data_IF_462682862291
#
_entry.id   IF_462682862291
#
_cell.length_a   1.000
_cell.length_b   1.000
_cell.length_c   1.000
_cell.angle_alpha   90.00
_cell.angle_beta   90.00
_cell.angle_gamma   90.00
#
_symmetry.space_group_name_H-M   'P 1'
#
loop_
_entity.id
_entity.type
_entity.pdbx_description
1 polymer ?
#
# COMPACT_ATOMS: atom_id res chain seq x y z
N UNK A 1 -12.29 2.68 16.06
CA UNK A 1 -13.26 1.66 15.57
C UNK A 1 -12.15 0.70 14.14
N UNK A 2 -12.03 -0.24 14.50
CA UNK A 2 -11.47 -0.96 13.20
C UNK A 2 -12.82 -1.36 12.16
N UNK A 3 -12.97 -1.14 11.10
CA UNK A 3 -13.85 -2.03 10.05
C UNK A 3 -13.89 -3.39 10.12
N UNK A 4 -14.99 -3.68 10.17
CA UNK A 4 -15.24 -5.24 10.67
C UNK A 4 -15.08 -6.21 9.23
N UNK A 5 -15.31 -5.90 8.08
CA UNK A 5 -15.13 -6.32 6.87
C UNK A 5 -13.08 -6.56 6.64
N UNK A 6 -12.48 -6.14 6.96
CA UNK A 6 -10.74 -6.12 6.79
C UNK A 6 -10.67 -7.00 8.16
N UNK A 7 -10.76 -7.29 9.35
CA UNK A 7 -10.94 -8.01 10.34
C UNK A 7 -11.58 -9.61 9.46
N UNK A 8 -12.41 -9.54 8.77
CA UNK A 8 -13.12 -10.88 8.15
C UNK A 8 -12.46 -11.44 6.94
N UNK A 9 -11.85 -10.43 6.36
CA UNK A 9 -11.64 -10.98 4.85
C UNK A 9 -10.66 -12.23 4.85
N UNK A 10 -11.13 -12.85 4.29
CA UNK A 10 -10.49 -14.12 3.74
C UNK A 10 -8.99 -14.02 3.28
N UNK A 11 -8.29 -12.89 2.62
CA UNK A 11 -7.46 -12.20 2.41
C UNK A 11 -6.99 -11.00 2.71
N UNK A 12 -6.51 -10.19 3.75
CA UNK A 12 -5.62 -8.72 4.21
C UNK A 12 -5.12 -7.96 2.95
N UNK A 13 -4.17 -8.94 2.22
CA UNK A 13 -3.51 -8.64 0.81
C UNK A 13 -4.66 -7.83 -0.20
N UNK A 14 -6.07 -8.57 -0.72
CA UNK A 14 -6.15 -8.62 -1.07
C UNK A 14 -7.05 -7.11 -1.26
N UNK A 15 -7.35 -6.91 0.13
CA UNK A 15 -8.06 -5.27 0.58
C UNK A 15 -7.11 -4.16 0.29
N UNK A 16 -6.01 -4.45 0.60
CA UNK A 16 -4.87 -3.87 0.65
C UNK A 16 -4.59 -2.89 -1.05
N UNK A 17 -4.50 -4.20 -1.85
CA UNK A 17 -4.38 -4.07 -3.34
C UNK A 17 -5.95 -3.75 -3.49
N UNK A 18 -7.05 -3.78 -3.36
CA UNK A 18 -8.07 -3.23 -4.16
C UNK A 18 -8.43 -1.51 -3.41
N UNK A 19 -8.06 -1.60 -2.11
CA UNK A 19 -7.62 0.23 -1.94
C UNK A 19 -7.04 0.52 -2.64
N UNK A 20 -5.35 0.51 -2.74
CA UNK A 20 -4.94 0.94 -3.36
C UNK A 20 -5.18 1.31 -5.05
N UNK A 21 -5.82 0.40 -5.94
CA UNK A 21 -5.81 -0.08 -7.39
C UNK A 21 -7.27 1.46 -7.45
N UNK A 22 -8.04 1.07 -6.27
CA UNK A 22 -9.34 2.54 -6.89
C UNK A 22 -8.70 3.97 -5.92
N UNK A 23 -8.05 4.02 -5.30
CA UNK A 23 -6.99 5.54 -5.01
C UNK A 23 -6.49 5.98 -6.29
N UNK A 24 -5.75 5.02 -7.24
CA UNK A 24 -4.85 5.48 -8.19
C UNK A 24 -5.81 5.52 -9.52
N UNK A 25 -6.61 4.47 -9.39
CA UNK A 25 -8.01 5.07 -10.86
C UNK A 25 -8.58 5.95 -10.10
N UNK A 26 -9.20 6.69 -9.11
CA UNK A 26 -9.71 8.21 -8.84
C UNK A 26 -8.52 9.06 -9.26
N UNK A 27 -7.90 9.08 -8.98
CA UNK A 27 -6.66 10.14 -9.06
C UNK A 27 -6.05 10.31 -10.53
N UNK A 28 -6.00 9.39 -11.34
CA UNK A 28 -6.19 9.35 -12.78
C UNK A 28 -7.72 9.88 -13.81
N UNK A 29 -8.68 9.47 -12.62
CA UNK A 29 -9.94 9.97 -13.38
C UNK A 29 -10.02 11.84 -13.20
N UNK A 30 -9.75 12.16 -11.91
CA UNK A 30 -9.36 12.84 -11.72
C UNK A 30 -8.41 14.17 -12.62
N UNK A 31 -7.62 13.82 -12.83
CA UNK A 31 -6.34 13.79 -13.84
C UNK A 31 -7.17 14.10 -15.39
N UNK A 32 -7.49 13.09 -15.36
CA UNK A 32 -8.73 13.52 -16.92
C UNK A 32 -9.52 14.46 -16.91
N UNK A 33 -10.58 14.70 -16.04
CA UNK A 33 -11.43 15.39 -15.83
C UNK A 33 -11.16 16.88 -15.11
N UNK A 34 -10.08 16.53 -15.22
CA UNK A 34 -9.12 18.37 -14.41
C UNK A 34 -11.08 18.56 -13.26
N UNK A 35 -10.66 17.32 -12.14
CA UNK A 35 -11.43 17.38 -11.15
C UNK A 35 -10.79 16.91 -10.39
N UNK A 36 -11.63 17.53 -9.37
CA UNK A 36 -10.26 17.04 -7.42
C UNK A 36 -10.94 15.50 -7.58
N UNK A 37 -9.17 14.54 -7.14
CA UNK A 37 -9.42 13.04 -6.69
C UNK A 37 -10.40 13.27 -5.77
N UNK A 38 -10.82 13.70 -5.24
CA UNK A 38 -12.01 13.55 -3.54
C UNK A 38 -13.52 13.77 -4.69
N UNK A 39 -13.49 14.22 -5.37
CA UNK A 39 -14.98 14.53 -6.29
C UNK A 39 -14.71 13.48 -7.20
N UNK A 40 -14.12 12.75 -8.09
CA UNK A 40 -14.16 11.54 -8.95
C UNK A 40 -13.91 10.33 -8.30
N UNK A 41 -13.99 9.75 -6.96
CA UNK A 41 -14.23 9.08 -5.85
C UNK A 41 -15.50 8.89 -5.91
N UNK A 42 -16.35 9.31 -6.26
CA UNK A 42 -18.11 9.54 -5.84
C UNK A 42 -18.78 8.47 -6.64
N UNK A 43 -19.65 7.76 -6.25
CA UNK A 43 -19.80 6.59 -7.03
C UNK A 43 -21.02 7.37 -8.14
N UNK A 44 -21.84 8.40 -7.73
CA UNK A 44 -22.60 9.16 -8.33
C UNK A 44 -22.13 9.82 -9.70
N UNK A 45 -20.47 10.02 -9.69
CA UNK A 45 -20.07 10.13 -10.71
C UNK A 45 -19.08 9.32 -11.80
N UNK A 46 -18.98 7.79 -11.12
CA UNK A 46 -19.32 7.30 -12.63
C UNK A 46 -20.17 7.02 -13.61
N UNK A 47 -19.67 7.09 -15.14
CA UNK A 47 -20.65 6.83 -16.08
C UNK A 47 -21.38 5.65 -15.55
N UNK A 48 -22.78 5.65 -15.80
CA UNK A 48 -23.51 4.47 -16.10
C UNK A 48 -22.85 3.30 -17.68
N UNK A 49 -22.09 3.97 -17.91
CA UNK A 49 -21.28 2.74 -19.22
C UNK A 49 -20.28 4.05 -19.68
N UNK A 50 -19.19 3.36 -19.58
CA UNK A 50 -17.48 3.48 -20.62
C UNK A 50 -18.16 3.50 -21.70
N UNK A 51 -17.46 4.42 -21.82
CA UNK A 51 -17.91 4.32 -24.51
C UNK A 51 -16.73 3.28 -24.69
N UNK A 52 -16.81 1.99 -24.70
CA UNK A 52 -15.92 1.39 -24.75
C UNK A 52 -15.82 1.79 -26.63
N UNK A 53 -14.34 1.82 -26.76
CA UNK A 53 -13.91 1.88 -28.02
C UNK A 53 -14.12 0.67 -28.79
N UNK A 54 -14.66 0.42 -30.02
CA UNK A 54 -14.73 -0.95 -31.25
C UNK A 54 -13.38 -1.34 -31.01
N UNK A 55 -13.80 -2.28 -30.24
CA UNK A 55 -12.20 -3.12 -30.50
C UNK A 55 -11.22 -3.74 -29.29
N UNK A 56 -11.63 -3.25 -27.42
CA UNK A 56 -11.25 -3.10 -26.79
C UNK A 56 -11.91 -4.14 -25.53
N UNK A 57 -12.02 -5.12 -26.09
CA UNK A 57 -13.13 -6.44 -25.51
C UNK A 57 -12.34 -6.90 -24.28
N UNK A 58 -11.50 -6.20 -23.74
CA UNK A 58 -10.55 -6.93 -22.25
C UNK A 58 -12.10 -6.60 -20.93
N UNK A 59 -12.97 -7.76 -21.03
CA UNK A 59 -13.43 -7.59 -19.56
C UNK A 59 -12.55 -7.20 -18.41
N UNK A 60 -12.69 -5.96 -17.97
CA UNK A 60 -12.16 -5.31 -16.41
C UNK A 60 -13.49 -5.68 -15.99
N UNK A 61 -13.85 -6.67 -15.35
CA UNK A 61 -14.73 -6.78 -14.21
C UNK A 61 -15.22 -6.18 -13.54
N UNK A 62 -16.22 -4.53 -13.62
CA UNK A 62 -17.07 -3.74 -13.02
C UNK A 62 -17.87 -4.87 -12.48
N UNK A 63 -17.25 -4.94 -11.15
CA UNK A 63 -18.36 -5.56 -10.02
C UNK A 63 -18.43 -4.47 -9.22
N UNK A 64 -20.00 -4.20 -9.62
CA UNK A 64 -20.79 -3.60 -8.99
C UNK A 64 -21.05 -4.39 -7.22
N UNK A 65 -19.85 -3.90 -6.23
CA UNK A 65 -20.07 -4.21 -4.61
C UNK A 65 -20.86 -2.36 -4.43
N UNK A 66 -21.95 -3.11 -3.75
CA UNK A 66 -22.64 -2.42 -2.57
C UNK A 66 -21.94 -1.62 -1.70
N UNK A 67 -21.92 -0.33 -1.53
CA UNK A 67 -21.76 0.47 -0.44
C UNK A 67 -21.75 -0.02 0.73
N UNK A 68 -20.47 -0.10 1.34
CA UNK A 68 -20.21 0.01 3.04
C UNK A 68 -18.78 0.81 2.98
N UNK A 69 -19.45 2.00 2.96
CA UNK A 69 -18.43 3.35 4.36
C UNK A 69 -16.88 2.96 4.35
N UNK A 70 -16.61 4.58 3.86
CA UNK A 70 -15.21 4.73 4.20
C UNK A 70 -13.77 4.06 4.05
N UNK A 71 -14.03 3.55 2.89
CA UNK A 71 -12.68 3.09 2.44
C UNK A 71 -12.01 5.06 1.47
N UNK A 72 -12.58 5.83 1.25
CA UNK A 72 -11.76 6.95 0.46
C UNK A 72 -10.58 7.46 1.73
N UNK A 73 -10.85 7.67 2.99
CA UNK A 73 -9.57 7.84 3.47
C UNK A 73 -8.55 6.58 3.81
N UNK A 74 -8.61 5.62 3.60
CA UNK A 74 -7.28 4.54 3.89
C UNK A 74 -6.24 4.30 3.41
N UNK A 75 -6.23 5.03 2.26
CA UNK A 75 -4.88 4.90 1.19
C UNK A 75 -4.30 6.33 1.34
N UNK A 76 -4.77 7.77 1.84
CA UNK A 76 -4.26 8.59 1.77
C UNK A 76 -3.76 8.46 3.35
N UNK A 77 -4.39 8.23 3.81
CA UNK A 77 -3.88 7.77 5.57
C UNK A 77 -2.67 6.30 5.62
N UNK A 78 -2.75 5.39 4.81
CA UNK A 78 -1.79 4.27 4.85
C UNK A 78 -0.10 4.84 4.49
N UNK A 79 -0.39 5.75 3.18
CA UNK A 79 0.83 6.65 2.92
C UNK A 79 1.02 7.48 3.73
N UNK A 80 0.27 8.35 4.45
CA UNK A 80 0.41 9.41 5.33
C UNK A 80 1.22 8.92 6.39
N UNK A 81 0.46 7.09 6.87
CA UNK A 81 1.02 6.96 8.63
C UNK A 81 2.85 6.15 7.82
N UNK A 82 2.51 4.99 6.67
CA UNK A 82 3.79 4.33 6.57
C UNK A 82 4.76 5.66 6.04
N UNK A 83 4.63 7.25 5.43
CA UNK A 83 5.23 8.03 5.58
C UNK A 83 5.99 8.59 7.14
N UNK A 84 4.92 8.86 7.86
CA UNK A 84 5.40 9.32 9.41
C UNK A 84 6.08 8.07 10.13
N UNK A 85 5.90 6.91 9.76
CA UNK A 85 6.13 6.30 10.80
C UNK A 85 7.73 6.07 9.81
N UNK A 86 8.17 6.24 8.55
CA UNK A 86 9.69 5.87 8.74
C UNK A 86 10.28 7.27 8.78
N UNK A 87 9.84 8.31 9.44
CA UNK A 87 10.25 9.61 9.19
C UNK A 87 10.44 9.73 10.93
N UNK A 88 9.56 9.27 11.49
CA UNK A 88 9.99 8.77 12.55
C UNK A 88 11.36 7.80 13.10
N UNK A 89 11.33 6.87 12.12
CA UNK A 89 12.09 6.38 12.06
C UNK A 89 13.48 6.45 11.52
N UNK A 90 13.98 7.86 11.29
CA UNK A 90 15.14 8.47 10.99
C UNK A 90 15.38 8.67 9.24
N UNK A 91 14.16 8.68 8.60
CA UNK A 91 13.89 8.53 7.16
C UNK A 91 14.09 10.18 6.92
N UNK A 92 14.52 10.63 5.67
CA UNK A 92 14.05 12.07 5.47
C UNK A 92 12.80 12.06 5.15
N UNK A 93 11.99 12.98 5.29
CA UNK A 93 10.61 13.04 5.17
C UNK A 93 10.41 12.75 3.44
N UNK A 94 10.73 13.67 2.61
CA UNK A 94 10.73 13.10 1.40
C UNK A 94 10.86 12.07 0.67
N UNK A 95 11.90 11.34 1.37
CA UNK A 95 12.17 9.81 1.00
C UNK A 95 11.22 9.49 1.49
N UNK A 96 10.84 9.52 2.50
CA UNK A 96 9.94 8.62 3.25
C UNK A 96 8.23 8.70 2.72
N UNK A 97 8.00 9.53 2.47
CA UNK A 97 6.61 9.63 1.30
C UNK A 97 6.83 9.09 0.29
N UNK A 98 7.97 9.80 -0.45
CA UNK A 98 8.04 8.78 -2.35
C UNK A 98 8.53 7.14 -2.11
N UNK A 99 9.07 6.95 -0.92
CA UNK A 99 9.29 5.66 -0.93
C UNK A 99 7.70 4.97 -1.16
N UNK A 100 6.55 5.14 0.04
CA UNK A 100 5.49 4.86 0.48
C UNK A 100 4.63 5.18 -0.44
N UNK A 101 4.69 6.06 -1.30
CA UNK A 101 3.70 6.07 -2.15
C UNK A 101 4.12 5.34 -3.42
N UNK A 102 5.64 5.34 -3.93
CA UNK A 102 6.13 4.10 -4.80
C UNK A 102 6.07 2.72 -4.62
N UNK A 103 5.86 2.15 -2.84
CA UNK A 103 5.57 0.78 -2.81
C UNK A 103 3.88 0.59 -3.25
N UNK A 104 3.34 1.62 -2.69
CA UNK A 104 1.83 1.70 -2.57
C UNK A 104 1.22 1.57 -4.97
N UNK A 105 2.20 2.32 -5.55
CA UNK A 105 2.34 2.18 -6.87
C UNK A 105 2.23 0.92 -7.31
N UNK A 106 3.84 0.15 -7.32
CA UNK A 106 3.97 -1.03 -7.37
C UNK A 106 3.25 -2.07 -6.79
N UNK A 107 2.64 -2.36 -5.70
CA UNK A 107 1.38 -3.15 -5.61
C UNK A 107 0.30 -3.10 -6.03
N UNK A 108 -0.46 -1.98 -6.27
CA UNK A 108 -2.03 -2.10 -7.12
C UNK A 108 -2.06 -3.07 -8.21
N UNK A 109 -1.12 -3.46 -8.94
CA UNK A 109 -0.74 -3.97 -10.20
C UNK A 109 -0.83 -5.83 -9.88
N UNK A 110 -0.33 -6.30 -8.81
CA UNK A 110 0.45 -7.43 -8.10
C UNK A 110 -1.26 -8.41 -7.19
N UNK A 111 -1.13 -9.48 -7.65
CA UNK A 111 -2.80 -9.91 -7.26
C UNK A 111 -2.24 -10.96 -5.76
N UNK A 112 -0.72 -11.02 -5.49
CA UNK A 112 -0.59 -11.59 -4.43
C UNK A 112 0.41 -10.53 -3.48
N UNK A 113 0.77 -11.13 -1.93
CA UNK A 113 1.49 -10.41 -1.48
C UNK A 113 2.89 -11.09 -1.50
N UNK A 114 3.01 -12.13 -1.71
CA UNK A 114 4.30 -13.01 -2.45
C UNK A 114 4.69 -12.40 -3.52
N UNK A 115 4.07 -11.83 -4.58
CA UNK A 115 4.51 -11.06 -6.09
C UNK A 115 4.85 -10.55 -5.82
N UNK A 116 4.05 -9.67 -4.94
CA UNK A 116 4.53 -8.20 -4.43
C UNK A 116 5.95 -8.25 -4.01
N UNK A 117 5.96 -8.91 -2.22
CA UNK A 117 7.44 -8.69 -2.06
C UNK A 117 8.66 -9.51 -3.42
N UNK A 118 8.58 -10.31 -4.01
CA UNK A 118 9.15 -10.92 -5.12
C UNK A 118 9.51 -9.35 -6.05
N UNK A 119 8.44 -8.93 -6.71
CA UNK A 119 8.98 -7.63 -7.29
C UNK A 119 9.76 -6.98 -6.78
N UNK A 120 9.15 -6.15 -5.76
CA UNK A 120 9.70 -5.13 -4.78
C UNK A 120 11.03 -5.53 -4.52
N UNK A 121 11.53 -6.67 -4.42
CA UNK A 121 12.69 -7.31 -3.70
C UNK A 121 14.07 -7.25 -4.95
N UNK A 122 13.24 -7.14 -6.53
CA UNK A 122 14.24 -7.89 -7.74
C UNK A 122 14.20 -6.16 -8.21
N UNK A 123 13.39 -5.11 -7.05
CA UNK A 123 13.69 -3.41 -8.24
C UNK A 123 15.10 -2.91 -7.47
N UNK A 124 15.26 -3.19 -8.50
CA UNK A 124 17.11 -2.99 -8.10
C UNK A 124 17.59 -1.31 -8.60
N UNK A 125 16.37 -0.80 -9.65
CA UNK A 125 16.61 0.55 -9.92
C UNK A 125 16.06 1.64 -8.83
N UNK A 126 14.99 1.02 -8.10
CA UNK A 126 14.54 2.19 -7.37
C UNK A 126 14.99 1.74 -5.69
N UNK A 127 16.03 1.21 -5.43
CA UNK A 127 16.82 0.52 -4.49
C UNK A 127 17.60 1.68 -4.47
N UNK A 128 18.77 1.50 -5.78
CA UNK A 128 19.75 2.38 -6.15
C UNK A 128 19.79 4.00 -6.13
N UNK A 129 18.12 4.27 -6.30
CA UNK A 129 17.81 5.46 -6.36
C UNK A 129 17.91 5.79 -4.90
N UNK A 130 17.63 4.80 -4.03
CA UNK A 130 17.55 5.50 -2.60
C UNK A 130 18.73 5.30 -1.24
N UNK A 131 19.83 4.76 -2.47
CA UNK A 131 21.51 4.61 -1.80
C UNK A 131 21.37 3.26 -1.17
N UNK A 132 20.47 1.76 -1.02
CA UNK A 132 20.21 1.60 0.03
C UNK A 132 21.11 -0.11 -0.44
N UNK A 133 21.97 -0.48 1.02
CA UNK A 133 21.77 -2.47 0.12
C UNK A 133 20.70 -3.29 0.08
N UNK A 134 21.48 -4.48 -0.06
CA UNK A 134 20.58 -5.29 -0.18
C UNK A 134 19.50 -5.96 1.33
N UNK A 135 20.02 -6.13 2.06
CA UNK A 135 19.65 -6.13 3.61
C UNK A 135 18.74 -5.05 3.81
N UNK A 136 18.65 -3.44 3.33
CA UNK A 136 17.89 -2.44 4.13
C UNK A 136 16.89 -2.62 3.19
N UNK A 137 17.20 -2.79 2.08
CA UNK A 137 15.74 -3.01 0.79
C UNK A 137 15.03 -3.77 1.67
N UNK A 138 15.35 -5.23 1.61
CA UNK A 138 14.83 -6.25 2.39
C UNK A 138 14.28 -5.67 3.41
N UNK A 139 14.51 -5.14 4.32
CA UNK A 139 14.40 -4.90 5.48
C UNK A 139 12.90 -3.98 5.25
N UNK A 140 13.21 -3.09 4.23
CA UNK A 140 12.09 -1.92 4.13
C UNK A 140 10.77 -2.55 3.58
N UNK A 141 11.19 -3.47 2.77
CA UNK A 141 9.66 -4.42 2.03
C UNK A 141 9.10 -5.26 3.07
N UNK A 142 9.92 -5.69 3.92
CA UNK A 142 9.06 -6.51 5.30
C UNK A 142 8.88 -5.38 5.89
N UNK A 143 9.10 -4.27 6.41
CA UNK A 143 8.25 -3.45 7.03
C UNK A 143 7.17 -3.14 6.56
N UNK A 144 7.04 -2.71 5.27
CA UNK A 144 6.13 -2.41 4.65
C UNK A 144 4.67 -3.25 4.25
N UNK A 145 5.38 -4.24 3.64
CA UNK A 145 4.67 -5.54 3.29
C UNK A 145 4.08 -6.36 3.78
N UNK A 146 5.42 -6.94 5.05
CA UNK A 146 5.53 -7.79 6.10
C UNK A 146 6.28 -9.18 5.83
N UNK A 147 6.21 -9.98 6.40
CA UNK A 147 6.62 -11.45 6.04
C UNK A 147 5.98 -12.50 5.45
N UNK A 148 5.89 -13.25 4.42
CA UNK A 148 5.37 -14.66 4.15
C UNK A 148 5.31 -15.95 5.37
N UNK A 149 4.29 -16.70 6.03
CA UNK A 149 4.76 -17.60 6.82
C UNK A 149 6.08 -18.63 6.10
N UNK A 150 6.71 -18.88 7.45
CA UNK A 150 7.93 -20.06 6.79
C UNK A 150 7.85 -21.13 7.85
N UNK A 151 8.22 -22.15 7.87
CA UNK A 151 8.45 -23.70 8.49
C UNK A 151 8.42 -23.02 9.78
N UNK A 152 9.68 -22.02 9.73
CA UNK A 152 10.26 -21.44 11.23
C UNK A 152 9.59 -20.48 11.84
N UNK A 153 8.29 -19.71 11.35
CA UNK A 153 7.86 -18.62 11.44
C UNK A 153 6.87 -18.15 11.14
N UNK A 154 5.47 -17.36 11.90
CA UNK A 154 3.82 -17.46 11.23
C UNK A 154 4.40 -16.06 10.21
N UNK A 155 2.95 -16.10 9.52
CA UNK A 155 2.70 -14.77 8.71
C UNK A 155 2.66 -13.52 9.51
N UNK A 156 3.65 -12.68 9.46
CA UNK A 156 3.49 -11.68 9.98
C UNK A 156 3.44 -10.05 9.31
N UNK A 157 2.19 -9.27 9.37
CA UNK A 157 1.07 -8.36 8.74
C UNK A 157 2.19 -7.20 8.50
N UNK A 158 2.67 -6.53 7.21
CA UNK A 158 3.42 -5.05 7.65
C UNK A 158 2.31 -3.91 7.41
N UNK A 159 3.17 -2.62 7.80
CA UNK A 159 2.50 -1.74 7.66
C UNK A 159 1.24 -1.36 7.17
N UNK A 160 1.08 -1.64 5.82
CA UNK A 160 -0.04 -1.57 5.01
C UNK A 160 -1.17 -1.93 5.61
N UNK A 161 -1.07 -3.74 5.43
CA UNK A 161 -1.86 -4.25 6.73
C UNK A 161 -2.65 -3.68 7.78
N UNK A 162 -1.84 -3.45 8.54
CA UNK A 162 -2.11 -2.87 9.88
C UNK A 162 -2.89 -1.71 9.97
N UNK A 163 -2.54 -0.71 9.44
CA UNK A 163 -2.73 0.53 9.16
C UNK A 163 -4.69 0.42 8.70
N UNK A 164 -4.91 -0.34 7.33
CA UNK A 164 -6.14 -0.81 7.03
C UNK A 164 -6.51 -1.68 8.15
N UNK A 165 -6.48 -2.62 8.87
CA UNK A 165 -7.07 -2.79 10.27
C UNK A 165 -7.04 -1.98 11.44
N UNK A 166 -7.03 -0.46 11.07
CA UNK A 166 -7.56 0.34 11.74
C UNK A 166 -6.32 0.61 13.06
N UNK A 167 -5.24 0.20 12.78
CA UNK A 167 -4.43 0.36 13.81
C UNK A 167 -3.68 1.95 13.72
N UNK A 168 -3.38 2.50 15.32
CA UNK A 168 -3.04 3.60 15.00
C UNK A 168 -1.45 3.84 14.78
N UNK A 169 -1.15 5.13 14.68
CA UNK A 169 0.55 5.66 14.31
C UNK A 169 1.37 4.65 15.52
N UNK A 170 0.75 5.49 16.76
CA UNK A 170 0.79 5.32 18.27
C UNK A 170 1.10 3.66 18.53
N UNK A 171 -0.02 2.88 18.26
CA UNK A 171 -0.22 1.16 18.38
C UNK A 171 1.62 0.83 17.66
N UNK A 172 1.40 1.48 16.19
CA UNK A 172 2.58 0.68 15.38
C UNK A 172 3.92 0.87 16.19
N UNK A 173 4.11 2.11 16.47
CA UNK A 173 5.37 2.81 17.20
C UNK A 173 5.69 2.30 18.46
N UNK A 174 4.62 1.79 19.20
CA UNK A 174 4.67 0.83 20.15
C UNK A 174 5.23 -0.84 20.12
N UNK A 175 5.10 -1.26 18.60
CA UNK A 175 5.95 -2.81 18.28
C UNK A 175 7.07 -2.49 18.49
N UNK A 176 8.17 -3.09 18.99
CA UNK A 176 9.39 -3.52 19.36
C UNK A 176 9.74 -4.26 17.99
N UNK A 177 8.70 -5.18 17.68
CA UNK A 177 9.36 -5.89 15.91
C UNK A 177 9.54 -4.87 14.68
N UNK A 178 8.66 -3.89 14.71
CA UNK A 178 8.68 -2.67 13.99
C UNK A 178 9.49 -1.90 13.87
N UNK A 179 9.85 -1.46 15.35
CA UNK A 179 10.87 -0.56 15.67
C UNK A 179 11.98 -1.36 15.19
N UNK A 180 12.46 -2.46 15.39
CA UNK A 180 14.02 -3.29 15.12
C UNK A 180 14.12 -3.50 13.65
N UNK A 181 13.08 -3.79 12.78
CA UNK A 181 12.86 -3.72 11.35
C UNK A 181 13.62 -2.24 10.88
N UNK A 182 12.61 -1.03 11.68
CA UNK A 182 12.65 0.22 10.86
C UNK A 182 14.06 0.55 11.04
N UNK A 183 14.66 0.20 12.09
CA UNK A 183 16.46 0.32 12.16
C UNK A 183 17.19 0.15 10.95
N UNK A 184 16.86 -1.23 10.95
CA UNK A 184 17.58 -2.19 9.87
C UNK A 184 17.25 -1.34 8.16
N UNK A 185 16.40 -0.79 8.41
CA UNK A 185 15.94 0.25 6.68
C UNK A 185 16.83 1.20 6.71
N UNK A 186 17.51 2.08 7.72
CA UNK A 186 18.46 2.76 7.58
C UNK A 186 19.42 2.74 6.68
N UNK A 187 19.75 3.77 5.46
CA UNK A 187 21.17 3.77 5.25
C UNK A 187 22.60 3.54 5.92
N UNK A 188 23.51 2.67 5.79
CA UNK A 188 23.92 2.56 6.75
C UNK A 188 24.38 1.83 7.95
N UNK A 189 22.86 1.10 8.38
CA UNK A 189 22.81 0.07 9.14
C UNK A 189 23.15 -1.12 8.93
N UNK A 190 24.64 -1.64 9.08
CA UNK A 190 25.83 -2.15 9.11
C UNK A 190 24.85 -3.19 10.43
N UNK A 191 25.25 -4.40 10.38
CA UNK A 191 24.78 -5.35 11.40
C UNK A 191 25.90 -5.44 12.21
#
# INVERSE_FOLDING_TARGET
>A
MREPGILNAESPWAVVRKAVARHLMAETQGERHLQSPDHARRLKNHPDAMPVRAGDDQTLMEVAVEDQAAVPRGIDRIVQCAAAYLAVAGWPAADAAGVAEYVCQRISDLGSQESAVDVLRRDHAFRQFLQLSKPEWAALVRLLVGSKPTTASPARPGLLVRVLSGESLAELLADERLRDLARQTLPGSRP
#
